data_IF_239609842304
#
_entry.id   IF_239609842304
#
_cell.length_a   1.000
_cell.length_b   1.000
_cell.length_c   1.000
_cell.angle_alpha   90.00
_cell.angle_beta   90.00
_cell.angle_gamma   90.00
#
_symmetry.space_group_name_H-M   'P 1'
#
loop_
_entity.id
_entity.type
_entity.pdbx_description
1 polymer ?
#
# COMPACT_ATOMS: atom_id res chain seq x y z
N UNK A 1 -4.63 -6.39 -15.85
CA UNK A 1 -3.38 -6.48 -14.87
C UNK A 1 -3.33 -8.04 -14.68
N UNK A 2 -2.28 -8.74 -15.29
CA UNK A 2 -1.89 -10.17 -14.43
C UNK A 2 -1.30 -9.98 -12.92
N UNK A 3 -2.18 -10.71 -11.66
CA UNK A 3 -1.94 -10.60 -10.67
C UNK A 3 -1.43 -11.65 -10.31
N UNK A 4 -0.57 -11.76 -10.03
CA UNK A 4 0.61 -12.94 -9.05
C UNK A 4 -0.03 -13.26 -7.66
N UNK A 5 0.50 -14.58 -7.11
CA UNK A 5 -0.05 -14.53 -5.73
C UNK A 5 0.65 -13.54 -5.03
N UNK A 6 -0.03 -13.28 -3.56
CA UNK A 6 0.15 -12.12 -2.63
C UNK A 6 1.18 -12.77 -1.91
N UNK A 7 1.92 -14.22 -1.80
CA UNK A 7 3.12 -14.40 -1.36
C UNK A 7 4.22 -14.24 -2.12
N UNK A 8 4.15 -14.17 -4.25
CA UNK A 8 5.34 -14.02 -4.56
C UNK A 8 5.77 -12.90 -4.94
N UNK A 9 5.03 -12.01 -3.99
CA UNK A 9 5.09 -10.23 -4.34
C UNK A 9 5.72 -9.98 -3.27
N UNK A 10 5.20 -10.63 -1.67
CA UNK A 10 5.75 -10.43 -0.60
C UNK A 10 6.94 -10.62 -0.33
N UNK A 11 7.50 -11.86 -1.19
CA UNK A 11 9.28 -12.28 -1.23
C UNK A 11 10.22 -11.27 -1.68
N UNK A 12 9.45 -10.00 -2.37
CA UNK A 12 10.46 -8.76 -2.87
C UNK A 12 11.04 -8.10 -1.85
N UNK A 13 12.17 -7.90 -1.66
CA UNK A 13 12.90 -6.95 -0.88
C UNK A 13 13.57 -6.32 -1.35
N UNK A 14 13.91 -4.57 -0.95
CA UNK A 14 14.49 -3.51 -1.39
C UNK A 14 15.21 -2.75 -0.24
N UNK A 15 16.23 -3.38 0.36
CA UNK A 15 17.45 -2.76 1.58
C UNK A 15 17.55 -1.24 1.55
N UNK A 16 17.58 -0.91 0.21
CA UNK A 16 18.17 0.52 -0.18
C UNK A 16 16.65 1.45 -0.05
N UNK A 17 15.85 1.08 -0.57
CA UNK A 17 14.33 1.63 -0.30
C UNK A 17 14.01 1.93 1.37
N UNK A 18 14.03 0.77 1.78
CA UNK A 18 14.01 0.66 3.14
C UNK A 18 15.01 1.41 4.04
N UNK A 19 16.31 1.72 3.96
CA UNK A 19 17.07 2.51 4.39
C UNK A 19 16.74 4.14 3.99
N UNK A 20 16.92 4.21 3.03
CA UNK A 20 16.16 5.79 2.28
C UNK A 20 14.71 6.13 3.31
N UNK A 21 14.18 5.41 3.52
CA UNK A 21 13.15 5.62 3.98
C UNK A 21 13.07 6.44 5.36
N UNK A 22 13.61 5.05 6.73
CA UNK A 22 14.13 4.99 7.57
C UNK A 22 15.03 6.12 7.78
N UNK A 23 15.41 6.98 6.85
CA UNK A 23 16.88 7.82 7.05
C UNK A 23 15.92 9.62 6.82
N UNK A 24 14.56 9.51 6.03
CA UNK A 24 14.26 10.94 5.92
C UNK A 24 12.76 10.95 7.15
N UNK A 25 12.32 9.45 7.67
CA UNK A 25 11.50 8.96 8.29
C UNK A 25 11.65 8.90 9.90
N UNK A 26 12.12 9.83 10.69
CA UNK A 26 12.95 8.98 11.58
C UNK A 26 12.06 8.66 12.93
N UNK A 27 10.76 9.11 12.89
CA UNK A 27 9.47 8.56 13.54
C UNK A 27 9.56 6.97 12.99
N UNK A 28 9.61 6.02 12.29
CA UNK A 28 9.74 5.05 11.79
C UNK A 28 11.35 4.48 11.90
N UNK A 29 11.38 3.48 12.54
CA UNK A 29 13.04 2.59 12.37
C UNK A 29 13.05 1.60 12.06
N UNK A 30 14.36 1.04 11.71
CA UNK A 30 14.62 0.72 10.24
C UNK A 30 13.66 -1.02 10.22
N UNK A 31 12.88 -1.54 11.82
CA UNK A 31 12.20 -2.95 11.52
C UNK A 31 10.96 -2.33 11.32
N UNK A 32 10.20 -1.04 11.58
CA UNK A 32 9.00 -0.87 10.93
C UNK A 32 9.06 -0.06 9.70
N UNK A 33 10.02 0.78 9.13
CA UNK A 33 10.23 0.38 7.62
C UNK A 33 10.25 -0.50 7.07
N UNK A 34 10.51 -1.65 7.71
CA UNK A 34 11.29 -2.86 6.87
C UNK A 34 9.62 -3.46 6.59
N UNK A 35 8.73 -3.45 7.63
CA UNK A 35 7.60 -4.04 7.76
C UNK A 35 5.89 -2.87 7.04
N UNK A 36 6.75 -1.72 6.92
CA UNK A 36 6.18 -0.87 6.07
C UNK A 36 6.17 -0.99 4.56
N UNK A 37 7.03 -1.08 4.09
CA UNK A 37 7.24 -1.70 2.97
C UNK A 37 6.76 -3.07 2.75
N UNK A 38 6.56 -4.19 3.47
CA UNK A 38 5.97 -5.28 3.18
C UNK A 38 4.57 -5.00 3.17
N UNK A 39 4.06 -4.46 3.78
CA UNK A 39 2.54 -4.08 3.87
C UNK A 39 2.08 -2.87 2.13
N UNK A 40 3.24 -2.34 2.15
CA UNK A 40 2.77 -0.96 0.80
C UNK A 40 2.51 -2.38 -0.40
N UNK A 41 3.98 -3.36 -0.71
CA UNK A 41 3.80 -4.80 -1.51
C UNK A 41 2.58 -5.46 -1.31
N UNK A 42 1.56 -5.49 -0.11
CA UNK A 42 0.75 -6.28 0.12
C UNK A 42 -0.52 -5.56 -0.47
N UNK A 43 -0.33 -3.86 -0.09
CA UNK A 43 -1.50 -2.82 -0.89
C UNK A 43 -1.29 -2.77 -1.95
N UNK A 44 0.02 -3.01 -2.70
CA UNK A 44 -0.10 -2.72 -4.63
C UNK A 44 -0.75 -4.34 -5.16
N UNK A 45 -0.04 -5.06 -4.45
CA UNK A 45 -0.90 -6.57 -4.78
C UNK A 45 -2.36 -6.32 -5.34
N UNK A 46 -3.29 -5.99 -3.01
CA UNK A 46 -4.78 -5.55 -3.55
C UNK A 46 -5.26 -4.32 -4.77
N UNK A 47 -4.32 -3.84 -4.95
CA UNK A 47 -4.93 -2.47 -5.93
C UNK A 47 -5.25 -3.32 -7.39
N UNK A 48 -3.86 -4.11 -7.59
CA UNK A 48 -3.68 -5.32 -8.74
C UNK A 48 -5.39 -5.79 -8.89
N UNK A 49 -5.30 -6.40 -7.59
CA UNK A 49 -6.39 -7.72 -7.52
C UNK A 49 -7.95 -6.35 -7.65
N UNK A 50 -8.18 -5.96 -7.08
CA UNK A 50 -9.46 -4.92 -7.24
C UNK A 50 -9.65 -4.17 -8.50
N UNK A 51 -8.44 -3.67 -9.30
CA UNK A 51 -8.52 -3.28 -10.64
C UNK A 51 -9.40 -4.42 -11.54
N UNK A 52 -9.19 -5.40 -11.10
CA UNK A 52 -9.75 -6.58 -12.23
C UNK A 52 -11.13 -6.51 -12.25
N UNK A 53 -11.62 -6.08 -11.07
CA UNK A 53 -13.17 -6.02 -10.96
C UNK A 53 -13.73 -4.54 -11.06
N UNK A 54 -12.42 -3.54 -11.66
CA UNK A 54 -13.19 -2.15 -11.76
C UNK A 54 -13.33 -1.42 -10.44
N UNK A 55 -12.94 -2.49 -9.18
CA UNK A 55 -12.75 -1.24 -7.66
C UNK A 55 -11.68 -0.69 -7.50
N UNK A 56 -12.03 0.82 -7.37
CA UNK A 56 -10.66 1.56 -6.79
C UNK A 56 -9.84 1.75 -5.61
N UNK A 57 -8.56 1.99 -5.15
CA UNK A 57 -8.43 1.95 -3.77
C UNK A 57 -7.88 3.17 -3.67
N UNK A 58 -7.35 3.56 -2.76
CA UNK A 58 -7.29 4.70 -2.64
C UNK A 58 -6.05 4.94 -1.04
N UNK A 59 -5.63 5.82 -0.68
CA UNK A 59 -4.76 6.09 -0.07
C UNK A 59 -5.54 7.56 1.16
N UNK A 60 -5.69 7.11 2.47
CA UNK A 60 -6.39 7.85 2.74
C UNK A 60 -6.51 7.39 4.52
N UNK A 61 -6.31 8.56 4.76
CA UNK A 61 -5.91 8.43 6.87
C UNK A 61 -4.82 7.72 7.39
N UNK A 62 -5.29 6.51 7.85
CA UNK A 62 -4.21 5.65 8.15
C UNK A 62 -3.40 5.04 7.20
N UNK A 63 -3.47 4.79 6.54
CA UNK A 63 -2.69 4.64 5.05
C UNK A 63 -1.67 5.44 4.63
N UNK A 64 -1.68 7.09 4.99
CA UNK A 64 -0.72 7.88 4.68
C UNK A 64 0.73 7.24 4.59
N UNK A 65 0.73 6.59 5.93
CA UNK A 65 2.36 6.05 6.00
C UNK A 65 3.05 5.60 4.89
N UNK A 66 2.47 4.26 4.17
CA UNK A 66 1.98 3.52 3.06
C UNK A 66 2.59 4.53 1.89
N UNK A 67 1.37 5.54 1.80
CA UNK A 67 2.03 6.53 0.72
C UNK A 67 3.16 7.23 0.65
N UNK A 68 3.47 7.56 1.70
CA UNK A 68 4.76 8.25 2.12
C UNK A 68 6.10 6.61 1.72
N UNK A 69 6.04 5.51 1.64
CA UNK A 69 6.69 4.69 1.66
C UNK A 69 6.63 4.28 -0.27
N UNK A 70 5.19 4.59 -0.76
CA UNK A 70 5.30 4.42 -2.13
C UNK A 70 6.08 6.03 -2.83
N UNK A 71 6.22 6.81 -2.53
CA UNK A 71 6.91 7.66 -3.08
C UNK A 71 8.53 7.53 -3.24
N UNK A 72 8.56 7.04 -1.79
CA UNK A 72 10.32 6.57 -1.42
C UNK A 72 10.44 5.97 -2.37
N UNK A 73 9.21 4.72 -2.98
CA UNK A 73 9.88 3.65 -3.76
C UNK A 73 9.90 4.01 -5.25
N UNK A 74 8.90 5.23 -5.63
CA UNK A 74 9.23 5.19 -7.38
C UNK A 74 10.55 6.47 -7.06
N UNK A 75 10.53 7.09 -6.25
CA UNK A 75 12.13 8.11 -6.63
C UNK A 75 13.59 6.68 -6.76
N UNK A 76 13.72 5.33 -6.16
CA UNK A 76 14.35 4.49 -6.97
C UNK A 76 13.34 3.62 -8.25
N UNK A 77 13.82 4.88 -9.26
CA UNK A 77 13.24 4.63 -10.53
C UNK A 77 13.34 3.06 -11.07
N UNK A 78 14.91 2.28 -11.14
CA UNK A 78 14.83 1.53 -12.17
C UNK A 78 14.59 0.15 -11.21
N UNK A 79 14.64 -0.07 -9.73
CA UNK A 79 13.86 -0.94 -9.01
C UNK A 79 12.38 -0.96 -8.73
N UNK A 80 11.85 0.63 -8.82
CA UNK A 80 10.15 0.08 -8.87
C UNK A 80 9.60 0.11 -9.92
N UNK A 81 10.70 0.16 -11.10
CA UNK A 81 10.08 -0.20 -12.94
C UNK A 81 10.31 -1.34 -12.93
N UNK A 82 11.47 -2.09 -12.56
CA UNK A 82 11.80 -3.57 -12.73
C UNK A 82 10.82 -4.31 -12.09
N UNK A 83 10.28 -3.83 -10.68
CA UNK A 83 9.21 -4.41 -9.70
C UNK A 83 7.92 -4.61 -10.57
N UNK A 84 7.43 -3.46 -10.81
CA UNK A 84 6.14 -3.12 -11.19
C UNK A 84 6.46 -4.19 -13.14
N UNK A 85 7.31 -4.64 -13.86
CA UNK A 85 7.16 -5.07 -15.14
C UNK A 85 7.25 -6.61 -14.64
N UNK A 86 8.30 -6.69 -13.59
CA UNK A 86 8.43 -8.17 -12.66
C UNK A 86 7.39 -8.67 -12.70
N UNK A 87 6.90 -8.13 -11.69
CA UNK A 87 5.13 -9.12 -11.10
C UNK A 87 4.19 -8.69 -11.13
N UNK A 88 3.90 -7.59 -12.40
CA UNK A 88 2.62 -7.19 -12.81
C UNK A 88 2.25 -6.53 -14.12
N UNK A 89 3.37 -7.35 -15.16
CA UNK A 89 3.50 -7.09 -16.54
C UNK A 89 2.92 -5.51 -16.67
N UNK A 90 3.10 -4.44 -15.59
CA UNK A 90 2.65 -3.17 -16.14
C UNK A 90 3.37 -2.49 -15.13
N UNK A 91 3.33 -1.07 -15.47
CA UNK A 91 3.35 0.09 -14.35
C UNK A 91 2.44 0.36 -13.66
N UNK A 92 2.32 0.09 -12.27
CA UNK A 92 1.87 0.95 -11.45
C UNK A 92 2.12 2.53 -11.58
N UNK A 93 0.94 3.23 -11.82
CA UNK A 93 0.68 4.34 -11.80
C UNK A 93 0.46 5.07 -10.40
N UNK A 94 0.91 5.70 -9.53
CA UNK A 94 0.47 6.67 -8.44
C UNK A 94 0.31 7.92 -8.97
N UNK A 95 -1.62 7.83 -9.36
CA UNK A 95 -2.37 9.08 -9.79
C UNK A 95 -2.69 9.88 -8.67
N UNK A 96 -2.27 11.04 -8.44
CA UNK A 96 -2.14 12.31 -7.37
C UNK A 96 -3.57 12.46 -7.44
N UNK A 97 -4.78 12.88 -6.77
CA UNK A 97 -5.67 13.71 -6.95
C UNK A 97 -5.32 15.30 -6.87
N UNK A 98 -6.23 16.23 -7.74
CA UNK A 98 -5.28 17.45 -7.29
C UNK A 98 -5.82 18.38 -6.21
N UNK A 99 -5.00 19.35 -5.71
CA UNK A 99 -6.11 19.48 -4.15
C UNK A 99 -7.03 20.01 -4.13
N UNK A 100 -7.79 19.84 -3.45
CA UNK A 100 -9.47 20.00 -3.32
C UNK A 100 -10.48 18.99 -3.96
N UNK A 101 -9.78 18.41 -4.88
CA UNK A 101 -10.52 17.52 -5.50
C UNK A 101 -10.68 15.98 -5.06
N UNK A 102 -9.91 15.96 -4.12
CA UNK A 102 -10.13 14.56 -3.05
C UNK A 102 -11.09 13.31 -3.13
N UNK A 103 -11.04 12.51 -3.51
CA UNK A 103 -12.30 11.96 -3.48
C UNK A 103 -12.78 11.23 -1.94
N UNK A 104 -14.22 11.68 -1.76
CA UNK A 104 -14.82 11.75 -0.29
C UNK A 104 -15.22 10.14 -0.41
N UNK A 105 -14.48 9.42 0.33
CA UNK A 105 -14.59 8.20 0.62
C UNK A 105 -15.80 7.60 1.09
N UNK A 106 -17.18 7.21 0.73
CA UNK A 106 -18.20 6.40 1.30
C UNK A 106 -18.08 5.37 2.07
N UNK A 107 -19.43 5.45 2.93
CA UNK A 107 -19.19 4.42 4.32
C UNK A 107 -18.79 2.84 3.11
N UNK A 108 -19.90 2.97 2.33
CA UNK A 108 -19.89 1.24 1.62
C UNK A 108 -18.55 1.23 0.77
N UNK A 109 -17.73 1.96 0.57
CA UNK A 109 -16.49 1.75 -0.12
C UNK A 109 -15.46 2.16 0.54
N UNK A 110 -15.32 2.08 2.14
CA UNK A 110 -14.81 1.96 2.75
C UNK A 110 -15.39 0.59 3.36
N UNK A 111 -16.23 0.05 3.83
CA UNK A 111 -16.18 -1.24 4.03
C UNK A 111 -16.33 -2.16 2.85
N UNK A 112 -16.18 -1.88 1.88
CA UNK A 112 -15.74 -2.67 0.72
C UNK A 112 -14.73 -2.97 0.75
N UNK A 113 -13.55 -1.97 0.68
CA UNK A 113 -12.01 -1.97 0.85
C UNK A 113 -11.53 -3.07 2.12
N UNK A 114 -12.18 -2.82 3.64
CA UNK A 114 -11.88 -3.15 4.30
C UNK A 114 -12.02 -4.95 4.56
N UNK A 115 -13.04 -5.42 4.00
CA UNK A 115 -13.56 -6.80 3.70
C UNK A 115 -12.04 -7.19 2.61
N UNK A 116 -11.85 -6.64 1.88
CA UNK A 116 -10.66 -7.00 0.86
C UNK A 116 -9.51 -7.59 1.11
N UNK A 117 -9.59 -6.32 2.08
CA UNK A 117 -8.34 -6.27 2.67
C UNK A 117 -7.92 -6.92 4.16
N UNK A 118 -8.97 -8.01 5.53
CA UNK A 118 -9.18 -8.83 5.54
C UNK A 118 -9.20 -9.92 4.91
N UNK A 119 -9.84 -10.48 4.08
CA UNK A 119 -10.02 -11.55 3.05
C UNK A 119 -8.83 -11.94 2.43
N UNK A 120 -7.94 -10.94 2.33
CA UNK A 120 -6.64 -11.19 1.39
C UNK A 120 -5.45 -10.96 2.24
N UNK A 121 -5.22 -9.83 2.80
CA UNK A 121 -4.04 -9.54 3.72
C UNK A 121 -4.33 -9.54 4.80
N UNK A 122 -5.25 -10.04 5.66
CA UNK A 122 -5.33 -11.03 6.91
C UNK A 122 -5.46 -9.65 8.46
N UNK A 123 -6.49 -10.30 9.23
CA UNK A 123 -6.38 -9.27 10.45
C UNK A 123 -5.27 -8.42 11.05
N UNK A 124 -4.49 -9.03 10.59
CA UNK A 124 -2.54 -8.35 11.41
C UNK A 124 -2.46 -7.01 10.21
N UNK A 125 -2.83 -7.45 9.26
CA UNK A 125 -2.65 -6.37 8.34
C UNK A 125 -3.76 -4.72 8.23
N UNK A 126 -4.84 -5.19 8.60
CA UNK A 126 -6.05 -4.57 9.25
C UNK A 126 -5.71 -3.93 10.09
N UNK A 127 -5.54 -4.36 11.69
CA UNK A 127 -5.15 -3.96 12.68
C UNK A 127 -4.35 -2.92 12.87
N UNK A 128 -3.02 -3.04 11.93
CA UNK A 128 -1.91 -2.38 11.83
C UNK A 128 -2.52 -0.62 11.72
N UNK A 129 -3.46 -0.86 10.97
CA UNK A 129 -3.73 0.85 10.02
C UNK A 129 -5.01 1.40 10.78
N UNK A 130 -6.04 0.29 10.84
CA UNK A 130 -7.32 0.36 11.29
C UNK A 130 -7.79 0.51 12.96
N UNK A 131 -7.01 0.25 14.11
CA UNK A 131 -7.29 -0.69 15.19
C UNK A 131 -8.21 0.89 15.95
N UNK A 132 -7.08 1.86 15.96
CA UNK A 132 -7.67 3.26 16.58
C UNK A 132 -9.07 3.96 15.89
N UNK A 133 -9.03 3.46 14.57
CA UNK A 133 -10.49 3.83 14.07
C UNK A 133 -11.85 2.64 14.78
N UNK A 134 -11.47 1.86 15.22
CA UNK A 134 -12.32 1.05 16.11
C UNK A 134 -12.32 1.05 17.18
N UNK A 135 -11.02 1.66 18.19
CA UNK A 135 -11.01 2.13 19.41
C UNK A 135 -12.20 3.11 19.89
N UNK A 136 -11.96 4.05 19.01
CA UNK A 136 -12.78 5.50 19.28
C UNK A 136 -14.00 5.61 19.38
N UNK A 137 -14.89 4.38 19.94
CA UNK A 137 -15.76 3.69 20.37
C UNK A 137 -16.21 3.49 21.67
N UNK A 138 -15.58 4.35 22.56
CA UNK A 138 -15.98 4.05 23.90
C UNK A 138 -16.83 5.36 24.55
#
# INVERSE_FOLDING_TARGET
MEVPTLQVVLHYQNATVVRHFAHNHPEFDLKASQQLFSDLLAWLWLNAYRQKTKQPTYFFGPLLPLDAMWHTFILHTRDYMDFCQTFFKAYFHHEVEPPGEEHQLTPDELANFLTDCYDHLGEAWVNRYFSDAFEAVE
#
